data_IF_527239288201
#
_entry.id   IF_527239288201
#
_cell.length_a   1.000
_cell.length_b   1.000
_cell.length_c   1.000
_cell.angle_alpha   90.00
_cell.angle_beta   90.00
_cell.angle_gamma   90.00
#
_symmetry.space_group_name_H-M   'P 1'
#
loop_
_entity.id
_entity.type
_entity.pdbx_description
1 polymer ?
#
# COMPACT_ATOMS: atom_id res chain seq x y z
N UNK A 1 -26.64 -73.80 16.21
CA UNK A 1 -26.94 -72.69 15.91
C UNK A 1 -26.46 -72.02 17.08
N UNK A 2 -26.45 -70.87 16.30
CA UNK A 2 -25.66 -69.37 17.56
C UNK A 2 -24.41 -69.01 17.24
N UNK A 3 -24.02 -68.65 16.08
CA UNK A 3 -22.58 -67.41 16.18
C UNK A 3 -23.16 -66.39 17.12
N UNK A 4 -22.07 -65.89 18.35
CA UNK A 4 -22.08 -64.42 18.66
C UNK A 4 -20.97 -64.08 17.96
N UNK A 5 -21.12 -63.08 17.63
CA UNK A 5 -20.51 -62.28 16.57
C UNK A 5 -19.49 -61.22 17.43
N UNK A 6 -17.98 -61.02 17.56
CA UNK A 6 -16.59 -60.26 18.05
C UNK A 6 -17.80 -59.07 17.65
N UNK A 7 -17.87 -58.30 18.27
CA UNK A 7 -18.08 -56.76 17.89
C UNK A 7 -16.63 -56.32 17.99
N UNK A 8 -15.56 -55.85 17.10
CA UNK A 8 -14.79 -54.68 17.05
C UNK A 8 -14.64 -53.51 17.29
N UNK A 9 -14.82 -52.54 18.35
CA UNK A 9 -15.11 -51.21 18.16
C UNK A 9 -13.99 -50.93 17.72
N UNK A 10 -13.91 -50.32 16.81
CA UNK A 10 -13.09 -49.45 15.65
C UNK A 10 -13.11 -47.84 16.34
N UNK A 11 -12.35 -47.71 17.19
CA UNK A 11 -12.36 -46.18 17.52
C UNK A 11 -11.69 -45.39 16.41
N UNK A 12 -12.27 -45.16 15.14
CA UNK A 12 -12.13 -44.00 14.46
C UNK A 12 -11.75 -42.61 15.22
N UNK A 13 -10.49 -42.44 15.74
CA UNK A 13 -9.96 -41.02 16.05
C UNK A 13 -9.89 -40.21 15.08
N UNK A 14 -10.88 -39.74 15.03
CA UNK A 14 -11.08 -38.47 13.67
C UNK A 14 -10.21 -37.71 14.35
N UNK A 15 -9.28 -37.17 13.68
CA UNK A 15 -8.31 -36.54 14.12
C UNK A 15 -8.85 -35.59 12.87
N UNK A 16 -9.60 -34.63 13.36
CA UNK A 16 -9.81 -32.90 13.35
C UNK A 16 -8.40 -32.76 13.43
N UNK A 17 -7.74 -32.66 11.43
CA UNK A 17 -7.13 -31.89 11.26
C UNK A 17 -7.33 -30.57 10.76
N UNK A 18 -7.30 -29.43 12.38
CA UNK A 18 -7.45 -27.94 11.97
C UNK A 18 -7.01 -27.63 11.10
N UNK A 19 -7.44 -27.33 10.11
CA UNK A 19 -6.54 -26.03 8.55
C UNK A 19 -5.25 -25.39 10.07
N UNK A 20 -4.32 -25.52 9.09
CA UNK A 20 -3.39 -24.83 9.61
C UNK A 20 -3.60 -23.39 9.46
N UNK A 21 -4.01 -23.13 10.30
CA UNK A 21 -3.86 -21.16 10.27
C UNK A 21 -3.10 -20.64 9.44
N UNK A 22 -2.86 -20.85 7.83
CA UNK A 22 -2.32 -19.89 7.77
C UNK A 22 -1.52 -18.27 7.90
N UNK A 23 -0.29 -18.80 8.13
CA UNK A 23 0.65 -17.43 8.83
C UNK A 23 -0.06 -16.34 9.16
N UNK A 24 -0.91 -16.22 9.97
CA UNK A 24 -1.29 -14.99 10.19
C UNK A 24 0.04 -14.14 10.63
N UNK A 25 -0.24 -12.58 9.49
CA UNK A 25 0.32 -11.35 9.95
C UNK A 25 0.84 -11.26 11.24
N UNK A 26 1.51 -11.54 12.23
CA UNK A 26 2.58 -11.79 13.47
C UNK A 26 2.33 -10.12 13.73
N UNK A 27 1.47 -9.79 14.99
CA UNK A 27 1.84 -8.56 15.42
C UNK A 27 3.48 -8.98 16.30
N UNK A 28 4.53 -8.90 15.60
CA UNK A 28 6.15 -9.30 16.65
C UNK A 28 6.09 -7.84 17.48
N UNK A 29 5.77 -6.41 16.51
CA UNK A 29 6.07 -5.58 17.27
C UNK A 29 4.68 -5.20 18.38
N UNK A 30 4.26 -5.53 18.67
CA UNK A 30 2.63 -5.79 19.41
C UNK A 30 1.92 -4.15 19.33
N UNK A 31 1.80 -3.79 18.06
CA UNK A 31 1.44 -2.66 17.52
C UNK A 31 -0.14 -2.71 17.56
N UNK A 32 -0.81 -3.62 16.96
CA UNK A 32 -1.52 -3.85 16.98
C UNK A 32 -2.91 -4.39 17.99
N UNK A 33 -1.85 -4.37 19.50
CA UNK A 33 -2.58 -4.42 20.84
C UNK A 33 -3.29 -3.55 21.15
N UNK A 34 -2.80 -1.90 20.52
CA UNK A 34 -3.91 -1.07 20.84
C UNK A 34 -4.36 -0.53 19.17
N UNK A 35 -3.50 -0.62 18.76
CA UNK A 35 -4.27 -0.13 16.94
C UNK A 35 -5.40 -0.74 16.50
N UNK A 36 -5.95 -2.25 16.68
CA UNK A 36 -6.46 -2.73 16.40
C UNK A 36 -8.14 -2.67 16.87
N UNK A 37 -8.10 -1.52 17.19
CA UNK A 37 -9.37 -0.78 17.50
C UNK A 37 -10.22 0.48 16.99
N UNK A 38 -11.41 -0.42 16.64
CA UNK A 38 -11.78 1.12 15.58
C UNK A 38 -11.83 2.58 16.02
N UNK A 39 -12.41 2.38 17.14
CA UNK A 39 -12.58 3.50 18.12
C UNK A 39 -11.24 4.42 18.47
N UNK A 40 -9.79 3.81 18.17
CA UNK A 40 -8.52 4.23 18.56
C UNK A 40 -8.33 5.56 17.63
N UNK A 41 -8.29 6.79 18.16
CA UNK A 41 -8.54 7.96 17.32
C UNK A 41 -8.22 9.20 18.72
N UNK A 42 -7.80 10.68 17.90
CA UNK A 42 -7.94 11.47 19.08
C UNK A 42 -8.90 12.82 17.84
N UNK A 43 -9.40 13.97 18.74
CA UNK A 43 -9.55 15.12 18.02
C UNK A 43 -8.53 15.53 17.84
N UNK A 44 -7.63 16.44 16.70
CA UNK A 44 -6.81 16.93 16.77
C UNK A 44 -7.05 18.68 17.26
N UNK A 45 -6.06 19.52 17.72
CA UNK A 45 -5.75 20.83 18.08
C UNK A 45 -6.79 21.40 17.10
N UNK A 46 -7.05 21.32 15.97
CA UNK A 46 -7.82 22.19 14.57
C UNK A 46 -9.01 21.67 14.93
N UNK A 47 -9.64 20.72 15.75
CA UNK A 47 -10.96 20.00 15.81
C UNK A 47 -10.97 18.88 14.58
N UNK A 48 -10.08 18.35 13.70
CA UNK A 48 -10.42 17.43 13.37
C UNK A 48 -10.39 15.87 13.80
N UNK A 49 -10.77 15.03 13.74
CA UNK A 49 -11.25 13.56 13.74
C UNK A 49 -10.03 12.85 13.21
N UNK A 50 -8.56 12.32 14.31
CA UNK A 50 -7.86 11.26 13.58
C UNK A 50 -8.00 10.21 14.01
N UNK A 51 -8.48 8.88 12.83
CA UNK A 51 -8.26 7.68 13.50
C UNK A 51 -6.96 7.02 13.35
N UNK A 52 -6.76 6.22 14.27
CA UNK A 52 -5.10 5.26 14.40
C UNK A 52 -5.51 3.71 14.35
N UNK A 53 -6.80 3.58 13.91
CA UNK A 53 -7.31 2.01 13.88
C UNK A 53 -6.36 1.53 12.50
N UNK A 54 -6.24 0.14 12.89
CA UNK A 54 -5.35 -0.08 11.46
C UNK A 54 -6.29 -1.87 11.66
N UNK A 55 -6.96 -1.90 10.11
CA UNK A 55 -7.72 -3.32 10.23
C UNK A 55 -7.02 -4.28 9.51
N UNK A 56 -6.95 -5.02 11.31
CA UNK A 56 -5.47 -6.24 10.36
C UNK A 56 -5.96 -7.23 9.39
N UNK A 57 -7.15 -7.25 9.00
CA UNK A 57 -7.49 -8.21 7.96
C UNK A 57 -7.31 -7.67 6.67
N UNK A 58 -7.47 -6.28 6.34
CA UNK A 58 -7.06 -5.55 5.83
C UNK A 58 -5.87 -5.13 4.90
N UNK A 59 -4.89 -4.70 6.19
CA UNK A 59 -3.14 -4.80 6.25
C UNK A 59 -3.03 -6.14 5.68
N UNK A 60 -3.35 -7.13 6.19
CA UNK A 60 -2.51 -8.31 5.65
C UNK A 60 -2.91 -8.71 4.07
N UNK A 61 -3.63 -8.22 3.26
CA UNK A 61 -3.81 -8.33 2.11
C UNK A 61 -3.22 -7.13 1.02
N UNK A 62 -2.46 -5.86 1.77
CA UNK A 62 -1.59 -5.26 1.25
C UNK A 62 -0.41 -5.63 0.39
N UNK A 63 0.15 -5.01 -0.33
CA UNK A 63 2.08 -5.17 -1.04
C UNK A 63 2.82 -4.84 0.07
N UNK A 64 1.90 -3.96 1.32
CA UNK A 64 3.20 -3.95 3.03
C UNK A 64 2.67 -4.68 3.85
N UNK A 65 2.30 -5.62 3.51
CA UNK A 65 1.68 -7.04 4.73
C UNK A 65 3.21 -7.40 5.50
N UNK A 66 3.86 -7.52 4.62
CA UNK A 66 5.40 -8.48 5.04
C UNK A 66 6.43 -7.17 5.48
N UNK A 67 5.77 -5.95 5.46
CA UNK A 67 7.03 -4.39 6.13
C UNK A 67 6.58 -4.59 7.75
N UNK A 68 7.24 -4.47 8.53
CA UNK A 68 7.37 -4.43 10.07
C UNK A 68 6.94 -3.13 10.00
N UNK A 69 6.09 -2.60 11.07
CA UNK A 69 5.53 -1.37 11.90
C UNK A 69 6.52 -0.83 11.60
N UNK A 70 7.44 -0.73 12.21
CA UNK A 70 8.84 -0.01 12.83
C UNK A 70 10.01 0.29 11.49
N UNK A 71 9.79 -0.23 10.36
CA UNK A 71 10.51 -0.23 9.35
C UNK A 71 10.25 1.61 8.80
N UNK A 72 8.69 1.49 8.64
CA UNK A 72 8.39 2.81 8.51
C UNK A 72 7.89 3.65 9.84
N UNK A 73 7.55 3.27 10.57
CA UNK A 73 7.70 4.12 11.79
C UNK A 73 8.71 4.37 12.67
N UNK A 74 9.67 4.63 11.85
CA UNK A 74 11.11 4.71 12.70
C UNK A 74 11.44 5.40 13.91
N UNK A 75 10.79 6.10 14.11
CA UNK A 75 10.72 6.86 15.61
C UNK A 75 10.13 6.00 16.76
N UNK A 76 9.34 5.42 16.49
CA UNK A 76 8.63 4.73 17.50
C UNK A 76 9.50 3.17 17.91
N UNK A 77 10.10 3.43 19.64
CA UNK A 77 11.12 2.37 19.77
C UNK A 77 10.56 2.31 21.44
N UNK A 78 9.70 2.27 21.80
CA UNK A 78 9.14 1.99 23.24
C UNK A 78 7.64 1.46 22.84
N UNK A 79 6.99 0.75 24.24
CA UNK A 79 5.42 1.13 23.87
C UNK A 79 5.42 1.17 25.26
N UNK A 80 3.65 1.67 26.04
CA UNK A 80 3.20 2.44 24.78
C UNK A 80 3.99 3.61 24.62
N UNK A 81 3.75 4.04 23.41
CA UNK A 81 4.74 5.32 22.27
C UNK A 81 4.36 6.50 22.65
N UNK A 82 5.13 7.45 22.99
CA UNK A 82 5.19 9.07 22.83
C UNK A 82 4.67 9.43 21.63
N UNK A 83 4.08 10.67 21.28
CA UNK A 83 3.60 11.47 20.06
C UNK A 83 4.11 11.05 19.43
N UNK A 84 4.66 11.14 17.81
CA UNK A 84 5.43 10.80 17.44
C UNK A 84 5.59 12.29 16.34
N UNK A 85 6.06 13.04 16.22
CA UNK A 85 5.96 13.96 15.58
C UNK A 85 6.78 14.19 14.23
N UNK A 86 7.36 12.84 13.84
CA UNK A 86 7.93 12.65 12.68
C UNK A 86 6.93 11.38 11.65
N UNK A 87 6.37 11.84 10.64
CA UNK A 87 4.96 11.00 9.99
C UNK A 87 6.60 9.79 8.87
N UNK A 88 5.65 9.11 8.93
CA UNK A 88 6.42 8.09 7.55
C UNK A 88 6.57 8.44 6.86
N UNK A 89 7.74 8.03 5.84
CA UNK A 89 7.70 8.85 4.41
C UNK A 89 8.18 7.35 3.67
N UNK A 90 8.05 7.34 2.13
CA UNK A 90 8.27 6.55 1.49
C UNK A 90 9.96 5.84 1.23
N UNK A 91 10.60 7.10 1.20
CA UNK A 91 11.96 6.84 1.17
C UNK A 91 12.44 6.18 2.11
N UNK A 92 12.06 5.95 3.41
CA UNK A 92 12.16 5.45 4.28
C UNK A 92 13.04 3.84 3.91
N UNK A 93 14.21 3.32 4.34
CA UNK A 93 14.48 1.74 4.20
C UNK A 93 13.48 0.90 4.86
N UNK A 94 12.50 0.28 4.24
CA UNK A 94 11.69 -0.15 4.67
C UNK A 94 11.48 -2.15 4.86
N UNK A 95 12.28 -2.67 4.29
CA UNK A 95 12.61 -3.92 3.69
C UNK A 95 13.81 -4.19 4.64
N UNK A 96 13.67 -4.10 5.95
CA UNK A 96 14.96 -4.11 6.64
C UNK A 96 15.74 -6.00 6.63
N UNK A 97 14.68 -6.99 6.49
CA UNK A 97 15.15 -8.18 5.40
C UNK A 97 15.87 -7.73 4.24
N UNK A 98 17.68 -7.84 4.45
CA UNK A 98 18.20 -7.80 3.13
C UNK A 98 17.39 -9.05 1.82
N UNK A 99 17.42 -8.27 0.82
CA UNK A 99 17.08 -8.30 -0.15
C UNK A 99 17.68 -9.59 -1.60
N UNK A 100 17.62 -10.76 -1.36
CA UNK A 100 18.38 -11.66 -1.59
C UNK A 100 18.84 -11.87 -2.75
N UNK A 101 18.45 -10.98 -3.55
CA UNK A 101 18.70 -10.43 -5.14
C UNK A 101 19.77 -9.45 -5.04
N UNK A 102 19.88 -8.41 -4.30
CA UNK A 102 20.28 -7.21 -4.17
C UNK A 102 21.60 -7.15 -3.29
N UNK A 103 21.54 -7.73 -2.31
CA UNK A 103 22.00 -8.26 -0.97
C UNK A 103 21.62 -6.27 0.02
N UNK A 104 20.89 -5.59 -0.65
CA UNK A 104 20.67 -4.26 0.08
C UNK A 104 19.12 -4.06 0.37
N UNK A 105 18.60 -3.45 1.78
CA UNK A 105 17.24 -3.15 1.80
C UNK A 105 16.85 -2.24 0.73
N UNK A 106 15.04 -2.72 0.73
CA UNK A 106 14.55 -2.25 -0.16
C UNK A 106 14.18 -0.43 0.31
N UNK A 107 13.76 0.41 0.13
CA UNK A 107 13.29 1.76 -0.57
C UNK A 107 13.22 2.26 -1.15
N UNK A 108 12.09 3.02 -1.52
CA UNK A 108 11.70 3.66 -2.82
C UNK A 108 12.52 5.23 -3.30
N UNK A 109 13.71 5.36 -2.04
CA UNK A 109 14.48 6.61 -2.52
C UNK A 109 14.69 7.17 -3.51
N UNK A 110 15.14 6.42 -4.86
CA UNK A 110 15.56 6.29 -5.89
C UNK A 110 14.10 7.25 -6.87
N UNK A 111 12.98 6.30 -6.69
CA UNK A 111 11.62 7.23 -7.78
C UNK A 111 11.22 8.03 -6.44
N UNK A 112 11.20 8.38 -4.92
CA UNK A 112 10.91 9.38 -4.42
C UNK A 112 12.08 11.04 -5.10
N UNK A 113 13.70 10.94 -5.08
CA UNK A 113 14.31 11.56 -5.30
C UNK A 113 14.11 12.30 -6.88
N UNK A 114 13.67 11.46 -7.67
CA UNK A 114 13.19 11.26 -8.68
C UNK A 114 11.48 12.53 -9.03
N UNK A 115 10.85 11.69 -8.47
CA UNK A 115 9.32 12.64 -8.23
C UNK A 115 9.88 14.48 -7.38
N UNK A 116 10.55 14.12 -6.03
CA UNK A 116 10.55 15.47 -5.58
C UNK A 116 10.99 16.40 -6.65
N UNK A 117 11.66 16.16 -7.58
CA UNK A 117 12.42 17.51 -8.64
C UNK A 117 11.26 17.10 -9.56
N UNK A 118 9.91 16.94 -10.11
CA UNK A 118 9.09 16.56 -10.96
C UNK A 118 8.52 17.79 -10.61
N UNK A 119 7.78 18.47 -11.51
CA UNK A 119 6.96 19.31 -12.03
C UNK A 119 5.41 18.97 -10.79
N UNK A 120 5.14 17.39 -10.73
CA UNK A 120 4.06 17.21 -9.46
C UNK A 120 4.64 17.16 -7.91
N UNK A 121 5.87 17.38 -7.90
CA UNK A 121 7.14 17.14 -6.59
C UNK A 121 6.45 17.98 -5.68
N UNK A 122 6.18 17.51 -4.79
CA UNK A 122 5.88 18.36 -3.12
C UNK A 122 6.24 17.19 -1.89
N UNK A 123 6.66 18.40 -0.88
CA UNK A 123 6.51 17.94 0.22
C UNK A 123 5.51 16.82 1.20
N UNK A 124 5.71 15.94 1.74
CA UNK A 124 3.93 15.03 2.14
C UNK A 124 2.89 16.07 2.74
N UNK A 125 3.73 16.62 3.80
CA UNK A 125 2.47 18.24 4.23
C UNK A 125 2.73 19.29 3.65
N UNK A 126 2.71 19.83 2.95
CA UNK A 126 2.08 20.85 1.74
C UNK A 126 1.26 22.07 2.32
N UNK A 127 1.27 23.70 1.97
CA UNK A 127 0.38 24.41 2.52
C UNK A 127 0.58 25.42 0.83
N UNK A 128 -0.84 25.75 0.96
CA UNK A 128 -1.21 26.99 -0.13
C UNK A 128 -0.91 26.12 -1.74
N UNK A 129 -0.49 26.71 -2.21
CA UNK A 129 -0.94 26.16 -3.63
C UNK A 129 -0.18 24.45 -3.65
N UNK A 130 0.97 24.32 -3.15
CA UNK A 130 1.24 23.21 -3.17
C UNK A 130 1.00 22.31 -2.39
N UNK A 131 -0.35 22.25 -2.06
CA UNK A 131 -1.05 21.08 -1.05
C UNK A 131 -2.24 20.82 -2.29
N UNK A 132 -2.04 21.49 -3.57
CA UNK A 132 -3.35 20.90 -4.56
C UNK A 132 -2.16 19.70 -5.20
N UNK A 133 -0.97 19.85 -5.59
CA UNK A 133 -0.10 18.79 -5.49
C UNK A 133 -0.30 17.23 -5.74
N UNK A 134 -0.58 16.62 -6.82
CA UNK A 134 -0.79 15.03 -5.91
C UNK A 134 1.01 14.94 -4.94
N UNK A 135 0.21 13.53 -4.12
CA UNK A 135 1.72 12.64 -3.53
C UNK A 135 1.81 11.38 -3.78
N UNK A 136 2.66 10.45 -3.67
CA UNK A 136 2.66 9.11 -3.55
C UNK A 136 1.23 8.47 -3.17
N UNK A 137 0.77 9.10 -2.56
CA UNK A 137 -0.58 7.91 -2.21
C UNK A 137 -1.73 8.52 -2.81
N UNK A 138 -1.85 9.71 -3.43
CA UNK A 138 -2.40 9.89 -4.88
C UNK A 138 -2.93 9.13 -5.83
N UNK A 139 -1.83 8.41 -6.64
CA UNK A 139 -1.36 7.98 -7.74
C UNK A 139 -1.62 6.52 -7.23
N UNK A 140 -1.18 6.39 -6.11
CA UNK A 140 -1.30 4.54 -5.45
C UNK A 140 -2.62 4.24 -4.63
N UNK A 141 -3.40 5.36 -4.81
CA UNK A 141 -4.68 5.30 -4.54
C UNK A 141 -5.76 5.02 -5.97
N UNK A 142 -4.96 6.19 -6.77
CA UNK A 142 -6.00 6.42 -8.32
C UNK A 142 -6.23 4.94 -8.46
N UNK A 143 -7.35 4.54 -9.13
CA UNK A 143 -7.57 3.46 -9.81
C UNK A 143 -7.26 2.76 -11.57
N UNK A 144 -6.54 4.02 -12.12
CA UNK A 144 -5.74 3.98 -13.40
C UNK A 144 -4.48 3.41 -12.86
N UNK A 145 -4.16 3.80 -11.83
CA UNK A 145 -2.34 3.05 -11.58
C UNK A 145 -2.56 2.11 -10.18
N UNK A 146 -3.97 1.86 -10.12
CA UNK A 146 -4.11 0.90 -8.44
C UNK A 146 -5.24 -0.06 -8.98
N UNK A 147 -5.54 -0.43 -10.34
CA UNK A 147 -7.26 -0.88 -10.64
C UNK A 147 -7.11 -2.19 -9.38
N UNK A 148 -8.34 -2.31 -9.45
CA UNK A 148 -8.55 -3.66 -8.67
C UNK A 148 -8.55 -4.60 -9.31
N UNK A 149 -7.08 -5.61 -8.89
CA UNK A 149 -6.35 -6.83 -9.61
C UNK A 149 -7.28 -7.83 -8.50
N UNK A 150 -7.78 -8.45 -9.78
CA UNK A 150 -8.18 -9.55 -10.31
C UNK A 150 -6.83 -10.32 -10.09
N UNK A 151 -7.88 -11.78 -9.27
CA UNK A 151 -6.52 -12.82 -9.32
C UNK A 151 -6.04 -13.00 -10.24
N UNK A 152 -4.36 -13.18 -10.30
CA UNK A 152 -3.08 -13.23 -11.02
C UNK A 152 -3.54 -14.27 -11.96
N UNK A 153 -3.13 -13.77 -13.62
CA UNK A 153 -3.43 -14.60 -14.45
C UNK A 153 -3.19 -16.37 -14.49
N UNK A 154 -4.30 -16.74 -14.43
CA UNK A 154 -3.72 -18.26 -13.98
C UNK A 154 -2.35 -19.25 -15.26
N UNK A 155 -2.11 -18.47 -16.33
CA UNK A 155 -1.55 -18.85 -17.09
C UNK A 155 0.69 -18.49 -16.70
N UNK A 156 0.45 -16.97 -16.18
CA UNK A 156 1.61 -16.37 -15.45
C UNK A 156 1.74 -17.48 -14.38
N UNK A 157 1.07 -17.74 -13.26
CA UNK A 157 0.98 -18.53 -12.03
C UNK A 157 1.54 -19.86 -12.33
N UNK A 158 0.94 -20.36 -13.56
CA UNK A 158 0.83 -21.74 -13.88
C UNK A 158 2.71 -21.96 -14.11
N UNK A 159 3.39 -21.24 -15.12
CA UNK A 159 4.61 -20.84 -15.52
C UNK A 159 5.53 -20.86 -14.49
N UNK A 160 5.25 -20.00 -13.34
CA UNK A 160 6.37 -20.25 -12.61
C UNK A 160 6.08 -20.74 -11.18
N UNK A 161 5.23 -21.39 -11.31
CA UNK A 161 5.07 -22.89 -9.85
C UNK A 161 5.65 -23.90 -10.54
N UNK A 162 6.00 -24.28 -11.89
CA UNK A 162 6.75 -25.36 -12.77
C UNK A 162 7.85 -25.23 -11.99
N UNK A 163 8.82 -23.99 -11.57
CA UNK A 163 9.70 -23.75 -10.30
C UNK A 163 9.40 -23.14 -9.14
N UNK A 164 8.94 -22.57 -8.28
CA UNK A 164 8.34 -22.18 -7.39
C UNK A 164 6.90 -22.98 -7.07
N UNK A 165 7.54 -23.59 -6.19
CA UNK A 165 6.50 -25.00 -5.44
C UNK A 165 5.30 -24.62 -5.04
N UNK A 166 5.58 -23.77 -4.51
CA UNK A 166 4.59 -23.23 -3.54
C UNK A 166 3.97 -21.68 -4.24
N UNK A 167 2.63 -22.43 -4.71
CA UNK A 167 1.57 -21.87 -5.30
C UNK A 167 1.32 -19.96 -4.93
N UNK A 168 0.94 -20.44 -2.98
CA UNK A 168 0.73 -18.67 -2.43
C UNK A 168 1.80 -18.02 -2.61
N UNK A 169 3.00 -18.38 -2.95
CA UNK A 169 4.47 -17.54 -2.48
C UNK A 169 4.18 -16.74 -4.15
N UNK A 170 3.72 -17.84 -5.04
CA UNK A 170 4.11 -17.48 -6.47
C UNK A 170 3.21 -15.99 -6.47
N UNK A 171 1.71 -16.10 -6.16
CA UNK A 171 0.53 -15.48 -6.59
C UNK A 171 0.94 -14.12 -5.35
N UNK A 172 1.82 -14.51 -3.84
CA UNK A 172 1.93 -13.25 -3.61
C UNK A 172 3.11 -12.74 -3.99
N UNK A 173 3.63 -13.30 -4.37
CA UNK A 173 5.19 -12.07 -5.32
C UNK A 173 4.37 -11.49 -6.38
N UNK A 174 3.23 -12.27 -6.99
CA UNK A 174 3.03 -11.22 -8.14
C UNK A 174 2.47 -10.31 -7.77
N UNK A 175 1.73 -10.65 -6.96
CA UNK A 175 0.43 -9.26 -6.42
C UNK A 175 1.14 -7.90 -6.05
N UNK A 176 2.64 -8.67 -5.04
CA UNK A 176 3.22 -7.58 -5.25
C UNK A 176 4.22 -6.47 -6.36
N UNK A 177 4.10 -7.46 -7.46
CA UNK A 177 5.07 -7.15 -8.76
C UNK A 177 4.41 -6.21 -9.85
N UNK A 178 2.72 -7.02 -9.89
CA UNK A 178 1.74 -7.03 -10.62
C UNK A 178 2.00 -5.60 -11.35
N UNK A 179 1.79 -4.63 -10.31
CA UNK A 179 1.59 -3.00 -11.18
C UNK A 179 2.65 -2.89 -12.10
N UNK A 180 3.89 -3.44 -11.93
CA UNK A 180 4.87 -3.32 -12.77
C UNK A 180 5.28 -3.77 -14.16
N UNK A 181 4.37 -4.85 -14.05
CA UNK A 181 4.25 -6.33 -14.82
C UNK A 181 3.01 -5.86 -15.99
N UNK A 182 1.88 -5.50 -15.81
CA UNK A 182 0.91 -5.45 -16.15
C UNK A 182 0.56 -3.98 -17.15
N UNK A 183 1.33 -2.65 -16.21
CA UNK A 183 0.97 -1.58 -16.68
C UNK A 183 2.44 -1.06 -17.31
N UNK A 184 2.94 -1.76 -18.24
CA UNK A 184 3.95 -1.48 -18.99
C UNK A 184 3.63 -0.13 -20.20
N UNK A 185 2.30 0.10 -20.17
CA UNK A 185 1.94 0.79 -21.41
C UNK A 185 0.69 1.46 -20.94
N UNK A 186 0.13 2.57 -20.91
CA UNK A 186 -0.93 3.72 -20.96
C UNK A 186 -1.50 3.62 -22.25
N UNK A 187 -2.95 3.48 -22.54
CA UNK A 187 -3.31 3.77 -23.57
C UNK A 187 -3.76 5.62 -23.79
N UNK A 188 -3.61 5.93 -24.75
CA UNK A 188 -3.70 7.50 -24.77
C UNK A 188 -5.34 7.78 -23.91
N UNK A 189 -6.21 7.52 -23.99
CA UNK A 189 -7.10 7.54 -23.05
C UNK A 189 -6.99 7.78 -21.87
N UNK A 190 -6.19 6.72 -21.03
CA UNK A 190 -6.00 6.86 -19.79
C UNK A 190 -5.00 7.60 -19.37
N UNK A 191 -3.95 7.94 -20.13
CA UNK A 191 -2.97 9.48 -19.90
C UNK A 191 -4.27 10.75 -19.76
N UNK A 192 -5.08 10.81 -21.10
CA UNK A 192 -5.69 11.78 -20.83
C UNK A 192 -6.67 11.87 -19.63
N UNK A 193 -7.37 10.74 -19.10
CA UNK A 193 -8.46 10.87 -17.64
C UNK A 193 -7.72 10.91 -16.21
N UNK A 194 -6.41 10.10 -16.37
CA UNK A 194 -5.19 11.04 -15.48
C UNK A 194 -5.10 12.29 -15.30
N UNK A 195 -4.85 12.80 -16.76
CA UNK A 195 -4.45 14.56 -16.64
C UNK A 195 -5.18 15.51 -16.08
N UNK A 196 -6.40 14.72 -16.71
CA UNK A 196 -8.20 16.01 -16.66
C UNK A 196 -8.36 15.81 -15.30
N UNK A 197 -8.15 15.27 -14.50
CA UNK A 197 -8.79 14.98 -13.41
C UNK A 197 -8.17 15.91 -12.20
N UNK A 198 -7.12 16.40 -12.99
CA UNK A 198 -6.35 18.11 -11.99
C UNK A 198 -6.41 19.01 -13.32
N UNK A 199 -5.84 18.78 -14.28
CA UNK A 199 -5.73 20.17 -15.26
C UNK A 199 -7.37 20.48 -16.07
N UNK A 200 -8.50 19.77 -15.52
CA UNK A 200 -9.63 20.33 -16.45
C UNK A 200 -10.38 20.70 -15.21
N UNK A 201 -9.79 20.31 -14.24
CA UNK A 201 -11.08 20.85 -12.57
C UNK A 201 -11.27 21.91 -12.56
N UNK A 202 -11.78 22.66 -12.72
CA UNK A 202 -12.38 24.21 -13.57
C UNK A 202 -12.30 24.41 -12.45
N UNK A 203 -12.37 24.40 -10.81
CA UNK A 203 -12.64 25.19 -9.44
C UNK A 203 -10.76 25.18 -8.79
N UNK A 204 -10.66 23.94 -9.51
CA UNK A 204 -8.94 23.58 -8.92
C UNK A 204 -7.71 24.98 -9.87
N UNK A 205 -8.53 25.26 -11.04
CA UNK A 205 -7.42 25.76 -12.08
C UNK A 205 -7.63 27.25 -11.85
N UNK A 206 -9.10 27.83 -11.38
CA UNK A 206 -9.60 28.94 -11.17
C UNK A 206 -8.57 29.56 -9.93
N UNK A 207 -8.87 28.28 -9.18
CA UNK A 207 -7.84 28.89 -7.69
C UNK A 207 -6.59 28.90 -8.02
N UNK A 208 -6.09 28.23 -8.98
CA UNK A 208 -4.82 28.60 -8.88
C UNK A 208 -3.78 29.83 -9.97
N UNK A 209 -5.56 29.89 -10.78
CA UNK A 209 -4.86 30.81 -11.74
C UNK A 209 -5.07 32.70 -10.58
N UNK A 210 -6.02 32.80 -10.02
CA UNK A 210 -6.55 33.93 -8.98
C UNK A 210 -5.00 33.92 -7.65
N UNK A 211 -4.86 32.75 -7.34
CA UNK A 211 -3.91 32.96 -6.43
C UNK A 211 -2.26 33.12 -7.06
N UNK A 212 -2.30 33.05 -8.75
CA UNK A 212 -1.30 33.21 -9.45
C UNK A 212 -0.98 35.25 -9.37
N UNK A 213 -2.37 35.75 -9.64
CA UNK A 213 -2.02 36.81 -9.71
C UNK A 213 -2.26 37.60 -8.41
N UNK A 214 -2.78 37.27 -7.14
CA UNK A 214 -2.14 37.67 -5.80
C UNK A 214 -0.71 37.63 -5.67
N UNK A 215 0.34 36.19 -6.27
CA UNK A 215 1.44 36.27 -5.79
C UNK A 215 2.60 37.20 -7.08
N UNK A 216 1.95 37.74 -8.00
CA UNK A 216 2.26 38.15 -9.25
C UNK A 216 3.17 37.29 -9.88
N UNK A 217 2.75 36.12 -9.87
CA UNK A 217 3.52 35.23 -10.54
C UNK A 217 3.03 34.94 -12.32
N UNK A 218 3.65 34.78 -13.18
CA UNK A 218 3.43 33.85 -14.65
C UNK A 218 3.26 32.67 -14.35
N UNK A 219 2.15 32.34 -15.08
CA UNK A 219 1.27 30.77 -15.10
C UNK A 219 2.09 30.36 -16.53
N UNK A 220 2.32 28.67 -16.23
CA UNK A 220 3.52 28.74 -17.89
C UNK A 220 2.64 29.03 -18.50
N UNK A 221 2.17 29.02 -20.09
CA UNK A 221 2.07 29.59 -21.18
C UNK A 221 1.01 28.19 -21.63
N UNK A 222 0.00 28.66 -22.13
CA UNK A 222 -0.51 27.19 -22.79
C UNK A 222 0.10 27.22 -24.39
N UNK A 223 0.28 25.97 -24.37
CA UNK A 223 0.90 25.59 -25.15
C UNK A 223 0.18 25.82 -26.76
N UNK A 224 -0.22 26.55 -27.91
CA UNK A 224 -0.49 26.87 -28.74
C UNK A 224 -1.03 25.96 -29.54
N UNK A 225 -0.85 24.92 -28.87
CA UNK A 225 -0.93 23.54 -30.43
C UNK A 225 -2.11 22.66 -28.99
N UNK A 226 -2.95 22.98 -29.50
CA UNK A 226 -4.17 21.60 -28.28
C UNK A 226 -5.06 21.48 -29.60
#
# INVERSE_FOLDING_TARGET
MLRQLIAGLIICTAWIMYPSDSFAFEDDEACLMCHKYPMMGRITDDGVLRSYYVMPHMFKRTVHRNVPCRDCHTSINELPHKPSKKGVTCDTECHSIKNPATGKKFSHKVIHDLYIKSTHGRKKIATGADADKPYCVSCHTNPLYNPDEKAPPKKIIDRCVVCHEKRDFVERWYNHTSRRIREVRRSPQEILELCSSCHNNKKLVERHVDMAKEEERELGRKFPFA
#
